data_IF_889427723968
#
_entry.id   IF_889427723968
#
_cell.length_a   1.000
_cell.length_b   1.000
_cell.length_c   1.000
_cell.angle_alpha   90.00
_cell.angle_beta   90.00
_cell.angle_gamma   90.00
#
_symmetry.space_group_name_H-M   'P 1'
#
loop_
_entity.id
_entity.type
_entity.pdbx_description
1 polymer ?
#
# COMPACT_ATOMS: atom_id res chain seq x y z
N UNK A 1 24.32 46.03 -0.18
CA UNK A 1 25.12 45.95 -0.93
C UNK A 1 24.35 45.36 -2.04
N UNK A 2 24.27 46.29 -3.35
CA UNK A 2 24.02 45.60 -4.09
C UNK A 2 24.96 44.77 -5.17
N UNK A 3 25.03 43.68 -5.45
CA UNK A 3 25.72 42.80 -6.85
C UNK A 3 24.85 42.41 -7.93
N UNK A 4 25.06 43.10 -9.12
CA UNK A 4 24.58 42.92 -9.88
C UNK A 4 25.32 42.07 -11.19
N UNK A 5 25.10 40.94 -11.42
CA UNK A 5 26.01 40.11 -12.37
C UNK A 5 25.17 39.83 -14.17
N UNK A 6 26.08 40.28 -14.73
CA UNK A 6 25.37 40.81 -16.36
C UNK A 6 25.66 39.19 -17.15
N UNK A 7 24.49 39.25 -18.10
CA UNK A 7 24.67 38.56 -18.88
C UNK A 7 25.51 38.41 -20.10
N UNK A 8 26.03 38.27 -20.88
CA UNK A 8 26.48 38.50 -22.56
C UNK A 8 25.51 38.24 -23.12
N UNK A 9 24.88 38.62 -24.29
CA UNK A 9 24.36 38.75 -25.39
C UNK A 9 25.39 37.82 -26.08
N UNK A 10 24.76 36.87 -26.96
CA UNK A 10 25.77 36.27 -28.24
C UNK A 10 24.63 36.04 -29.82
N UNK A 11 24.98 37.02 -30.70
CA UNK A 11 23.98 37.04 -31.54
C UNK A 11 23.90 36.11 -32.97
N UNK A 12 23.11 36.44 -33.89
CA UNK A 12 22.38 35.43 -34.73
C UNK A 12 23.75 35.63 -35.70
N UNK A 13 24.05 34.67 -36.47
CA UNK A 13 24.46 34.81 -37.95
C UNK A 13 23.63 33.64 -38.52
N UNK A 14 23.14 34.50 -39.73
CA UNK A 14 22.60 33.13 -40.83
C UNK A 14 23.22 33.05 -41.60
N UNK A 15 23.68 32.27 -42.54
CA UNK A 15 24.39 31.99 -43.44
C UNK A 15 23.75 30.63 -44.23
N UNK A 16 23.22 31.38 -45.57
CA UNK A 16 22.91 30.67 -46.65
C UNK A 16 23.67 30.23 -47.93
N UNK A 17 23.69 28.68 -48.07
CA UNK A 17 24.56 28.00 -49.07
C UNK A 17 23.78 28.02 -50.21
N UNK A 18 23.57 28.69 -51.48
CA UNK A 18 22.66 28.52 -52.99
C UNK A 18 23.49 27.53 -53.56
N UNK A 19 22.94 26.15 -53.93
CA UNK A 19 23.17 25.65 -54.80
C UNK A 19 23.10 26.04 -56.17
N UNK A 20 24.07 26.28 -57.05
CA UNK A 20 23.68 26.29 -58.59
C UNK A 20 23.22 24.82 -59.43
N UNK A 21 22.88 24.97 -60.41
CA UNK A 21 22.56 23.30 -61.22
C UNK A 21 23.81 23.32 -62.15
N UNK A 22 24.45 22.30 -62.26
CA UNK A 22 25.15 21.83 -63.23
C UNK A 22 24.72 21.22 -64.46
N UNK A 23 24.22 21.52 -65.55
CA UNK A 23 23.91 21.31 -66.90
C UNK A 23 25.32 20.39 -67.44
N UNK A 24 24.79 19.19 -68.09
CA UNK A 24 25.95 18.62 -69.03
C UNK A 24 25.24 17.87 -69.76
N UNK A 25 25.38 18.59 -70.88
CA UNK A 25 25.01 18.51 -72.34
C UNK A 25 25.94 16.79 -72.93
N UNK A 26 24.99 16.21 -73.43
CA UNK A 26 25.61 15.06 -74.29
C UNK A 26 26.32 14.91 -75.72
N UNK A 27 26.82 14.27 -76.55
CA UNK A 27 27.26 14.17 -77.41
C UNK A 27 26.91 12.45 -78.09
N UNK A 28 25.83 12.49 -79.06
CA UNK A 28 25.61 11.69 -80.20
C UNK A 28 26.79 11.20 -81.09
N UNK A 29 26.70 9.88 -81.17
CA UNK A 29 26.88 9.44 -82.30
C UNK A 29 27.08 7.33 -82.19
N UNK A 30 26.69 6.80 -82.34
CA UNK A 30 25.66 6.32 -84.01
C UNK A 30 26.40 4.65 -84.04
N UNK A 31 25.93 4.01 -83.81
CA UNK A 31 25.52 2.60 -85.15
C UNK A 31 25.49 1.33 -84.17
N UNK A 32 25.04 0.17 -84.28
CA UNK A 32 25.62 -0.90 -84.18
C UNK A 32 24.09 -1.93 -83.70
N UNK A 33 23.54 -2.32 -84.34
CA UNK A 33 22.61 -3.41 -83.73
C UNK A 33 23.47 -4.88 -82.91
N UNK A 34 23.14 -4.95 -82.10
CA UNK A 34 23.20 -6.43 -81.98
C UNK A 34 22.35 -6.83 -80.69
N UNK A 35 21.74 -8.17 -80.99
CA UNK A 35 20.64 -8.26 -80.01
C UNK A 35 21.02 -9.43 -78.57
N UNK A 36 21.27 -8.76 -77.54
CA UNK A 36 21.71 -9.48 -76.68
C UNK A 36 20.04 -10.02 -76.07
N UNK A 37 19.84 -11.54 -75.37
CA UNK A 37 18.91 -12.03 -74.62
C UNK A 37 18.42 -11.08 -73.45
N UNK A 38 16.67 -10.80 -73.40
CA UNK A 38 16.29 -10.29 -72.23
C UNK A 38 16.60 -11.22 -70.86
N UNK A 39 17.04 -10.48 -70.00
CA UNK A 39 17.32 -11.20 -68.59
C UNK A 39 15.72 -11.23 -68.10
N UNK A 40 15.00 -12.00 -67.70
CA UNK A 40 13.83 -12.27 -67.12
C UNK A 40 13.32 -11.10 -66.23
N UNK A 41 12.38 -10.46 -66.28
CA UNK A 41 11.74 -9.42 -65.26
C UNK A 41 11.26 -9.69 -64.48
N UNK A 42 11.91 -10.07 -62.96
CA UNK A 42 11.83 -10.35 -61.57
C UNK A 42 10.53 -9.65 -61.51
N UNK A 43 9.66 -10.52 -61.49
CA UNK A 43 7.90 -10.00 -61.06
C UNK A 43 7.99 -9.17 -59.92
N UNK A 44 7.79 -7.95 -60.08
CA UNK A 44 7.33 -7.09 -58.82
C UNK A 44 6.45 -7.49 -57.74
N UNK A 45 5.71 -8.79 -58.05
CA UNK A 45 4.68 -9.32 -56.81
C UNK A 45 5.66 -10.25 -56.10
N UNK A 46 6.97 -10.87 -56.63
CA UNK A 46 7.81 -11.53 -55.73
C UNK A 46 8.84 -10.62 -54.93
N UNK A 47 8.99 -9.20 -55.59
CA UNK A 47 9.90 -8.23 -54.71
C UNK A 47 8.98 -8.01 -53.17
N UNK A 48 7.91 -7.42 -54.07
CA UNK A 48 6.50 -6.92 -52.78
C UNK A 48 6.57 -8.27 -51.81
N UNK A 49 6.08 -8.88 -52.05
CA UNK A 49 6.27 -10.65 -50.88
C UNK A 49 7.23 -11.02 -50.06
N UNK A 50 8.95 -10.88 -50.51
CA UNK A 50 9.79 -11.25 -50.21
C UNK A 50 10.12 -9.81 -48.70
N UNK A 51 9.63 -8.34 -49.49
CA UNK A 51 9.61 -7.63 -48.44
C UNK A 51 8.71 -7.44 -47.25
N UNK A 52 8.00 -8.06 -47.44
CA UNK A 52 6.32 -8.44 -46.59
C UNK A 52 7.01 -9.36 -45.67
N UNK A 53 7.58 -10.26 -46.09
CA UNK A 53 8.08 -11.67 -45.03
C UNK A 53 9.01 -11.16 -44.22
N UNK A 54 9.97 -10.39 -44.65
CA UNK A 54 10.82 -9.36 -44.11
C UNK A 54 10.03 -8.96 -42.83
N UNK A 55 9.72 -8.08 -43.36
CA UNK A 55 8.63 -7.27 -42.45
C UNK A 55 8.74 -7.93 -41.23
N UNK A 56 7.69 -9.20 -41.60
CA UNK A 56 6.76 -10.00 -40.76
C UNK A 56 7.72 -10.66 -39.55
N UNK A 57 8.82 -10.75 -40.32
CA UNK A 57 9.73 -11.86 -39.63
C UNK A 57 11.36 -10.72 -38.50
N UNK A 58 11.06 -9.92 -38.77
CA UNK A 58 11.53 -8.84 -38.49
C UNK A 58 10.53 -7.84 -37.10
N UNK A 59 9.53 -7.75 -36.87
CA UNK A 59 8.73 -7.72 -35.86
C UNK A 59 8.57 -9.24 -35.27
N UNK A 60 8.32 -10.18 -35.78
CA UNK A 60 8.31 -11.27 -34.83
C UNK A 60 9.90 -11.03 -34.13
N UNK A 61 11.19 -10.93 -34.56
CA UNK A 61 12.51 -11.09 -34.06
C UNK A 61 12.21 -9.97 -32.92
N UNK A 62 11.67 -8.23 -32.79
CA UNK A 62 11.56 -7.70 -32.39
C UNK A 62 10.45 -7.72 -31.02
N UNK A 63 9.38 -8.47 -31.54
CA UNK A 63 8.76 -9.13 -29.99
C UNK A 63 9.44 -10.38 -29.34
N UNK A 64 10.38 -10.87 -29.75
CA UNK A 64 10.95 -12.10 -29.44
C UNK A 64 11.98 -11.54 -28.08
N UNK A 65 12.58 -10.39 -28.64
CA UNK A 65 14.10 -9.85 -27.12
C UNK A 65 12.99 -9.05 -26.47
N UNK A 66 11.66 -8.76 -26.60
CA UNK A 66 11.10 -8.13 -24.96
C UNK A 66 10.90 -8.67 -24.09
N UNK A 67 10.72 -9.97 -24.06
CA UNK A 67 10.32 -11.34 -23.35
C UNK A 67 11.76 -11.68 -22.33
N UNK A 68 13.33 -11.43 -22.70
CA UNK A 68 14.20 -11.81 -22.49
C UNK A 68 14.88 -10.93 -21.34
N UNK A 69 14.35 -9.84 -21.04
CA UNK A 69 15.26 -9.07 -20.55
C UNK A 69 14.44 -8.38 -19.48
N UNK A 70 13.40 -9.24 -18.43
CA UNK A 70 12.93 -8.71 -17.23
C UNK A 70 13.35 -9.80 -16.02
N UNK A 71 14.20 -10.64 -16.35
CA UNK A 71 14.37 -11.71 -15.88
C UNK A 71 16.10 -11.71 -14.67
N UNK A 72 16.68 -10.87 -14.83
CA UNK A 72 18.26 -10.77 -13.99
C UNK A 72 18.30 -9.95 -13.03
N UNK A 73 17.02 -8.48 -12.89
CA UNK A 73 17.39 -7.91 -12.01
C UNK A 73 17.75 -8.14 -10.68
N UNK A 74 16.91 -9.00 -10.29
CA UNK A 74 17.43 -9.56 -8.75
C UNK A 74 18.16 -10.63 -8.26
N UNK A 75 18.76 -11.21 -9.17
CA UNK A 75 20.25 -12.33 -9.26
C UNK A 75 20.72 -11.69 -8.49
N UNK A 76 21.49 -12.45 -7.33
CA UNK A 76 22.38 -12.28 -6.84
C UNK A 76 22.09 -10.78 -5.56
N UNK A 77 21.17 -10.35 -5.91
CA UNK A 77 20.80 -9.35 -4.91
C UNK A 77 19.93 -9.73 -3.65
N UNK A 78 19.80 -9.12 -2.65
CA UNK A 78 18.89 -9.11 -1.51
C UNK A 78 17.57 -8.05 -1.19
N UNK A 79 16.88 -7.93 -1.07
CA UNK A 79 15.78 -7.37 -0.78
C UNK A 79 15.82 -6.87 0.80
N UNK A 80 15.69 -5.76 1.12
CA UNK A 80 15.73 -5.16 2.88
C UNK A 80 14.29 -5.12 2.85
N UNK A 81 13.76 -6.09 3.93
CA UNK A 81 12.25 -5.55 4.54
C UNK A 81 12.39 -5.18 5.79
N UNK A 82 11.72 -3.79 5.81
CA UNK A 82 12.24 -2.77 6.58
C UNK A 82 10.19 -2.46 7.60
N UNK A 83 10.69 -3.23 8.71
CA UNK A 83 9.41 -3.12 9.99
C UNK A 83 9.11 -2.68 10.75
N UNK A 84 8.21 -1.36 10.56
CA UNK A 84 8.07 -0.36 11.47
C UNK A 84 7.47 -0.60 13.03
N UNK A 85 7.69 -1.58 13.65
CA UNK A 85 7.64 -2.34 14.94
C UNK A 85 8.81 -2.60 15.84
N UNK A 86 8.68 -2.68 17.00
CA UNK A 86 9.52 -4.30 17.35
C UNK A 86 9.39 -5.52 17.09
N UNK A 87 10.27 -6.50 17.88
CA UNK A 87 10.43 -7.53 16.98
C UNK A 87 9.09 -8.43 18.23
N UNK A 88 8.49 -9.70 17.43
CA UNK A 88 7.61 -10.35 18.27
C UNK A 88 6.05 -9.38 18.57
N UNK A 89 5.61 -8.26 17.47
CA UNK A 89 4.43 -7.69 16.97
C UNK A 89 3.60 -8.52 15.77
N UNK A 90 2.22 -8.57 15.81
CA UNK A 90 2.06 -8.75 14.39
C UNK A 90 2.17 -7.98 12.99
N UNK A 91 2.75 -6.92 13.15
CA UNK A 91 3.60 -6.51 12.04
C UNK A 91 5.06 -7.03 11.70
N UNK A 92 5.53 -7.79 12.91
CA UNK A 92 6.99 -8.56 12.74
C UNK A 92 6.99 -9.67 12.12
N UNK A 93 5.92 -10.24 12.88
CA UNK A 93 5.02 -11.96 12.58
C UNK A 93 4.68 -11.80 11.17
N UNK A 94 3.73 -11.14 10.45
CA UNK A 94 3.40 -11.10 8.90
C UNK A 94 4.81 -10.54 8.43
N UNK A 95 5.59 -9.82 8.42
CA UNK A 95 6.54 -9.34 7.79
C UNK A 95 7.99 -10.28 7.61
N UNK A 96 7.66 -11.25 8.52
CA UNK A 96 9.02 -13.10 8.58
C UNK A 96 8.43 -13.63 7.90
N UNK A 97 7.05 -13.39 8.26
CA UNK A 97 6.48 -14.32 7.23
C UNK A 97 6.37 -14.22 5.50
N UNK A 98 5.90 -12.88 5.18
CA UNK A 98 6.63 -13.17 3.66
C UNK A 98 7.86 -12.85 3.12
N UNK A 99 8.78 -12.67 4.18
CA UNK A 99 10.26 -12.66 3.76
C UNK A 99 10.73 -14.21 3.74
N UNK A 100 9.87 -14.84 4.25
CA UNK A 100 10.33 -16.21 4.02
C UNK A 100 9.82 -16.79 3.00
N UNK A 101 8.42 -16.57 1.91
CA UNK A 101 8.59 -17.14 1.23
C UNK A 101 7.84 -16.42 -0.07
N UNK A 102 8.49 -15.10 -0.05
CA UNK A 102 7.88 -14.09 -0.95
C UNK A 102 9.17 -14.61 -2.27
N UNK A 103 10.17 -14.48 -1.62
CA UNK A 103 11.40 -14.42 -2.78
C UNK A 103 11.92 -15.44 -3.94
N UNK A 104 10.97 -16.85 -3.75
CA UNK A 104 10.65 -17.71 -4.32
C UNK A 104 10.00 -17.04 -5.43
N UNK A 105 9.18 -16.50 -5.57
CA UNK A 105 8.41 -16.09 -6.45
C UNK A 105 8.71 -14.70 -7.28
N UNK A 106 9.95 -14.25 -6.76
CA UNK A 106 11.19 -13.40 -7.90
C UNK A 106 11.81 -13.74 -8.75
N UNK A 107 11.88 -13.13 -9.92
CA UNK A 107 12.74 -13.58 -11.07
C UNK A 107 14.22 -13.52 -10.06
N UNK A 108 14.97 -14.61 -10.13
CA UNK A 108 16.19 -14.18 -9.50
C UNK A 108 16.38 -14.77 -8.10
N UNK A 109 15.52 -15.12 -7.58
CA UNK A 109 15.15 -15.40 -6.15
C UNK A 109 15.89 -14.33 -5.05
N UNK A 110 15.57 -13.80 -4.54
CA UNK A 110 16.49 -12.90 -3.76
C UNK A 110 15.79 -12.95 -2.34
N UNK A 111 16.98 -13.28 -1.53
CA UNK A 111 17.14 -13.39 -0.35
C UNK A 111 16.35 -11.95 0.48
N UNK A 112 15.16 -12.18 1.09
CA UNK A 112 14.92 -11.27 1.90
C UNK A 112 14.80 -10.98 3.60
N UNK A 113 15.43 -9.88 3.85
CA UNK A 113 16.13 -9.94 4.70
C UNK A 113 15.35 -8.67 5.88
N UNK A 114 15.17 -9.92 6.98
CA UNK A 114 13.91 -8.41 7.80
C UNK A 114 15.16 -7.60 8.87
N UNK A 115 14.62 -5.93 8.55
CA UNK A 115 14.86 -4.76 9.49
C UNK A 115 14.29 -4.22 10.32
N UNK A 116 13.83 -4.48 11.58
CA UNK A 116 13.18 -4.16 12.53
C UNK A 116 13.59 -2.38 12.73
N UNK A 117 12.69 -1.29 12.37
CA UNK A 117 12.54 0.02 12.14
C UNK A 117 11.92 0.85 13.44
N UNK A 118 12.05 0.49 14.99
CA UNK A 118 10.58 0.71 15.76
C UNK A 118 10.58 2.46 15.76
N UNK A 119 9.55 3.22 16.17
CA UNK A 119 9.55 4.42 16.63
C UNK A 119 8.13 5.21 16.27
N UNK A 120 8.19 6.23 17.11
CA UNK A 120 6.49 6.99 16.80
C UNK A 120 5.69 6.48 15.83
N UNK A 121 5.19 4.99 16.51
CA UNK A 121 4.15 4.87 15.56
C UNK A 121 4.12 3.98 14.02
N UNK A 122 5.47 3.76 13.90
CA UNK A 122 5.98 3.50 12.23
C UNK A 122 6.32 4.36 11.69
N UNK A 123 6.45 5.93 12.23
CA UNK A 123 6.22 7.18 11.51
C UNK A 123 8.22 6.80 11.15
N UNK A 124 8.38 6.28 11.96
CA UNK A 124 10.12 6.66 11.69
C UNK A 124 10.24 5.42 10.61
N UNK A 125 10.40 4.64 10.41
CA UNK A 125 10.26 3.44 9.34
C UNK A 125 9.49 4.16 7.91
N UNK A 126 8.31 4.40 8.28
CA UNK A 126 7.82 5.46 6.97
C UNK A 126 7.91 6.07 6.43
N UNK A 127 9.16 7.11 7.20
CA UNK A 127 10.01 8.58 6.75
C UNK A 127 10.91 7.73 6.11
N UNK A 128 11.75 6.80 6.91
CA UNK A 128 13.35 6.33 6.16
C UNK A 128 12.35 5.50 5.24
N UNK A 129 11.59 4.58 4.31
CA UNK A 129 11.45 3.98 3.36
C UNK A 129 10.66 5.26 2.21
N UNK A 130 9.70 6.19 2.94
CA UNK A 130 9.99 7.49 1.77
C UNK A 130 11.09 7.93 1.23
N UNK A 131 11.69 8.76 2.42
CA UNK A 131 12.51 9.48 1.57
C UNK A 131 14.13 9.07 1.90
N UNK A 132 14.44 7.85 2.16
CA UNK A 132 16.13 7.47 2.29
C UNK A 132 16.14 6.32 1.71
N UNK A 133 15.22 5.18 1.54
CA UNK A 133 15.42 3.83 1.06
C UNK A 133 16.24 4.13 -0.61
N UNK A 134 16.59 3.10 -0.92
CA UNK A 134 17.16 2.90 -2.40
C UNK A 134 15.67 2.69 -3.05
N UNK A 135 15.68 3.82 -4.02
CA UNK A 135 14.40 3.55 -4.87
C UNK A 135 14.44 2.84 -6.43
N UNK A 136 15.28 1.38 -6.36
CA UNK A 136 15.72 0.41 -7.30
C UNK A 136 15.01 -0.83 -7.14
N UNK A 137 13.83 -1.08 -6.31
CA UNK A 137 12.89 -2.39 -5.77
C UNK A 137 13.52 -2.84 -4.67
N UNK A 138 14.59 -2.93 -4.37
CA UNK A 138 15.30 -3.97 -3.16
C UNK A 138 15.37 -3.59 -1.41
N UNK A 139 14.06 -2.39 -1.49
CA UNK A 139 13.72 -2.36 -0.67
C UNK A 139 12.29 -1.76 -0.40
N UNK A 140 11.23 -3.17 0.63
CA UNK A 140 10.28 -3.09 0.50
C UNK A 140 9.88 -2.74 2.06
N UNK A 141 8.32 -2.17 2.49
CA UNK A 141 8.30 -2.19 4.22
C UNK A 141 6.72 -2.33 4.49
N UNK A 142 6.54 -2.63 5.60
CA UNK A 142 5.72 -2.57 6.55
C UNK A 142 5.40 -1.65 7.96
N UNK A 143 4.57 -0.78 8.28
CA UNK A 143 4.64 0.10 9.12
C UNK A 143 3.02 0.19 9.70
N UNK A 144 2.77 0.94 10.86
CA UNK A 144 1.23 0.93 11.14
C UNK A 144 0.50 1.66 10.37
N UNK A 145 -0.70 1.25 10.52
CA UNK A 145 -2.14 1.60 9.69
C UNK A 145 -2.18 3.25 9.79
N UNK A 146 -2.17 3.37 10.99
CA UNK A 146 -2.52 4.54 12.01
C UNK A 146 -1.77 6.21 11.02
N UNK A 147 -0.44 5.57 10.58
CA UNK A 147 0.13 6.32 9.83
C UNK A 147 -0.07 7.02 8.22
N UNK A 148 -1.14 6.59 7.69
CA UNK A 148 -1.89 6.56 6.87
C UNK A 148 -3.40 7.71 7.36
N UNK A 149 -4.05 7.20 8.14
CA UNK A 149 -5.05 8.15 8.69
C UNK A 149 -3.99 9.23 9.18
N UNK A 150 -3.38 9.41 10.49
CA UNK A 150 -2.31 10.53 11.16
C UNK A 150 -2.26 11.34 10.03
N UNK A 151 -1.74 11.21 9.05
CA UNK A 151 -1.91 11.92 7.73
C UNK A 151 -3.11 12.61 6.95
N UNK A 152 -3.76 11.62 7.10
CA UNK A 152 -4.84 12.29 6.24
C UNK A 152 -5.48 13.20 7.22
N UNK A 153 -5.64 12.80 8.79
CA UNK A 153 -6.32 13.84 9.67
C UNK A 153 -5.27 15.06 10.06
N UNK A 154 -4.04 15.17 9.33
CA UNK A 154 -3.08 16.59 9.38
C UNK A 154 -2.62 16.15 10.87
N UNK A 155 -2.19 14.81 11.47
CA UNK A 155 -1.84 14.51 12.81
C UNK A 155 -0.39 13.98 12.86
N UNK A 156 -0.21 13.50 11.10
CA UNK A 156 1.21 12.69 11.34
C UNK A 156 2.32 13.96 10.91
N UNK A 157 3.43 13.46 11.12
CA UNK A 157 4.73 14.26 10.35
C UNK A 157 4.84 13.12 9.46
N UNK A 158 5.01 12.14 8.80
CA UNK A 158 5.03 11.51 7.58
C UNK A 158 5.42 13.07 6.81
N UNK A 159 6.97 12.63 5.75
CA UNK A 159 7.60 14.01 5.73
C UNK A 159 7.34 13.66 4.35
N UNK A 160 6.44 13.05 3.69
CA UNK A 160 6.03 12.83 2.35
C UNK A 160 4.34 12.62 2.20
N UNK A 161 4.02 11.81 1.27
CA UNK A 161 2.48 11.16 0.75
C UNK A 161 2.22 10.01 0.80
N UNK A 162 1.35 9.70 1.78
CA UNK A 162 1.50 7.80 1.86
C UNK A 162 0.55 7.76 0.59
N UNK A 163 -0.35 8.41 -0.02
CA UNK A 163 -0.59 7.90 -1.49
C UNK A 163 0.88 7.47 -2.69
N UNK A 164 1.97 8.13 -2.49
CA UNK A 164 3.16 7.93 -3.29
C UNK A 164 3.70 7.09 -2.92
N UNK A 165 3.58 6.29 -1.59
CA UNK A 165 4.01 4.71 -1.68
C UNK A 165 3.11 4.12 -2.73
N UNK A 166 4.80 2.85 -3.26
CA UNK A 166 4.04 2.03 -4.07
C UNK A 166 3.67 0.53 -3.36
N UNK A 167 2.11 1.06 -2.76
CA UNK A 167 1.39 -0.11 -2.40
C UNK A 167 1.14 -1.80 -3.21
N UNK A 168 2.21 -2.41 -2.96
CA UNK A 168 2.77 -3.88 -3.42
C UNK A 168 1.35 -5.18 -3.12
N UNK A 169 0.66 -4.94 -1.50
CA UNK A 169 -0.27 -5.52 -1.10
C UNK A 169 -1.09 -5.81 0.14
N UNK A 170 -1.83 -5.92 0.66
CA UNK A 170 -2.26 -6.33 1.74
C UNK A 170 -2.36 -7.68 2.43
N UNK A 171 -2.13 -8.16 3.36
CA UNK A 171 -1.97 -9.68 3.84
C UNK A 171 -3.67 -10.31 4.99
N UNK A 172 -3.77 -8.84 5.25
CA UNK A 172 -5.10 -9.01 6.20
C UNK A 172 -5.36 -7.03 6.42
N UNK A 173 -6.82 -7.11 6.27
CA UNK A 173 -7.72 -6.14 7.00
C UNK A 173 -7.44 -5.95 8.51
N UNK A 174 -7.33 -4.38 9.29
CA UNK A 174 -7.39 -4.93 11.06
C UNK A 174 -8.39 -4.10 11.27
N UNK A 175 -9.91 -5.20 11.37
CA UNK A 175 -10.77 -4.56 12.18
C UNK A 175 -10.43 -5.11 13.69
N UNK A 176 -10.95 -3.77 14.48
CA UNK A 176 -10.68 -4.63 15.90
C UNK A 176 -12.03 -4.46 16.27
N UNK A 177 -12.24 -5.17 17.55
CA UNK A 177 -13.31 -5.42 18.48
C UNK A 177 -12.72 -4.42 19.20
N UNK A 178 -14.07 -4.07 20.04
CA UNK A 178 -14.69 -3.27 21.67
C UNK A 178 -15.04 -4.15 22.11
N UNK A 179 -14.62 -4.76 23.46
CA UNK A 179 -15.36 -5.59 24.52
C UNK A 179 -15.20 -4.23 25.88
N UNK A 180 -16.11 -4.68 26.51
CA UNK A 180 -16.72 -4.67 28.21
C UNK A 180 -16.02 -5.90 28.73
N UNK A 181 -15.72 -5.65 30.07
CA UNK A 181 -14.67 -6.55 31.09
C UNK A 181 -16.49 -7.08 31.42
N UNK A 182 -16.57 -8.24 31.92
CA UNK A 182 -17.40 -8.80 32.36
C UNK A 182 -18.30 -8.14 33.43
N UNK A 183 -17.95 -7.81 34.52
CA UNK A 183 -18.17 -6.34 35.37
C UNK A 183 -18.49 -5.11 34.80
N UNK A 184 -18.33 -4.76 34.10
CA UNK A 184 -18.93 -3.34 33.65
C UNK A 184 -20.46 -3.72 33.77
N UNK A 185 -20.98 -2.45 33.60
CA UNK A 185 -22.25 -2.45 34.12
C UNK A 185 -23.14 -2.49 32.35
N UNK A 186 -21.74 -1.56 31.55
CA UNK A 186 -22.14 -1.69 29.97
C UNK A 186 -21.94 -3.03 29.10
N UNK A 187 -23.13 -3.92 28.68
CA UNK A 187 -23.18 -5.32 28.03
C UNK A 187 -23.19 -5.41 26.51
N UNK A 188 -23.86 -4.40 26.25
CA UNK A 188 -23.69 -3.87 24.71
C UNK A 188 -23.46 -2.24 24.53
N UNK A 189 -23.42 -2.14 23.14
CA UNK A 189 -23.14 -0.44 22.40
C UNK A 189 -24.35 0.26 23.30
N UNK A 190 -25.47 -0.29 22.90
CA UNK A 190 -26.87 0.98 23.04
C UNK A 190 -26.14 0.75 24.62
N UNK A 191 -26.26 0.52 25.40
CA UNK A 191 -25.33 1.11 27.09
C UNK A 191 -25.08 2.22 26.48
N UNK A 192 -23.97 1.97 26.07
CA UNK A 192 -22.60 3.48 26.16
C UNK A 192 -23.44 4.59 25.26
N UNK A 193 -24.57 4.58 25.31
CA UNK A 193 -25.34 6.08 24.58
C UNK A 193 -26.07 6.58 26.35
N UNK A 194 -26.48 5.52 26.61
CA UNK A 194 -27.07 6.10 28.48
C UNK A 194 -26.05 6.08 29.32
N UNK A 195 -25.16 5.61 29.92
CA UNK A 195 -24.11 5.05 30.47
C UNK A 195 -22.83 5.03 30.26
N UNK A 196 -22.09 5.60 31.23
CA UNK A 196 -20.07 6.03 31.02
C UNK A 196 -19.80 4.59 31.01
N UNK A 197 -18.68 4.94 30.19
CA UNK A 197 -17.61 3.25 29.90
C UNK A 197 -16.16 3.91 30.24
N UNK A 198 -15.39 3.36 31.11
CA UNK A 198 -14.40 3.56 31.00
C UNK A 198 -13.45 2.53 29.93
N UNK A 199 -12.79 3.28 28.95
CA UNK A 199 -12.42 2.71 28.09
C UNK A 199 -11.04 2.46 27.99
N UNK A 200 -9.79 1.91 28.11
CA UNK A 200 -8.34 2.04 27.54
C UNK A 200 -8.28 2.37 25.88
N UNK A 201 -7.56 3.43 26.13
CA UNK A 201 -6.90 4.23 24.62
C UNK A 201 -5.59 3.64 24.57
N UNK A 202 -4.90 2.56 24.17
CA UNK A 202 -3.47 2.48 24.32
C UNK A 202 -2.87 3.23 23.04
N UNK A 203 -3.15 3.23 22.19
CA UNK A 203 -2.92 3.83 20.38
C UNK A 203 -3.61 4.87 19.76
N UNK A 204 -3.26 5.57 19.06
CA UNK A 204 -3.32 6.58 17.95
C UNK A 204 -4.98 6.12 17.82
N UNK A 205 -5.16 4.71 17.01
CA UNK A 205 -6.35 4.23 16.05
C UNK A 205 -7.34 3.91 17.14
N UNK A 206 -6.91 3.90 18.12
CA UNK A 206 -8.07 3.12 19.49
C UNK A 206 -8.84 4.66 20.19
N UNK A 207 -7.75 5.45 20.63
CA UNK A 207 -8.27 7.00 20.64
C UNK A 207 -8.93 7.20 19.96
N UNK A 208 -8.85 8.04 18.45
CA UNK A 208 -9.45 8.35 17.58
C UNK A 208 -10.78 7.95 17.48
N UNK A 209 -10.93 6.53 16.66
CA UNK A 209 -11.96 5.79 16.88
C UNK A 209 -13.12 5.88 18.05
N UNK A 210 -12.72 6.05 19.60
CA UNK A 210 -13.51 6.29 20.69
C UNK A 210 -13.89 7.65 20.69
N UNK A 211 -13.15 9.02 19.72
CA UNK A 211 -13.32 9.86 20.22
C UNK A 211 -14.24 10.23 18.99
N UNK A 212 -13.96 10.47 17.79
CA UNK A 212 -15.01 10.45 16.91
C UNK A 212 -16.50 9.43 17.20
N UNK A 213 -16.72 8.39 18.03
CA UNK A 213 -17.90 7.68 18.27
C UNK A 213 -18.31 8.70 19.12
N UNK A 214 -18.20 8.72 20.31
CA UNK A 214 -18.57 9.84 20.62
C UNK A 214 -18.86 11.27 20.12
N UNK A 215 -18.57 11.59 19.58
CA UNK A 215 -18.82 13.27 19.02
C UNK A 215 -19.67 12.97 17.93
N UNK A 216 -19.67 11.99 17.29
CA UNK A 216 -20.86 11.79 15.88
C UNK A 216 -21.96 10.66 15.76
N UNK A 217 -21.57 9.88 17.30
CA UNK A 217 -22.67 9.07 17.66
C UNK A 217 -23.56 9.24 18.94
N UNK A 218 -22.51 9.69 19.97
CA UNK A 218 -23.39 10.24 21.02
C UNK A 218 -23.30 9.46 22.22
N UNK A 219 -21.82 8.56 22.05
CA UNK A 219 -21.71 7.40 22.87
C UNK A 219 -21.20 8.29 24.59
N UNK A 220 -21.00 7.34 25.20
CA UNK A 220 -20.58 8.13 26.47
C UNK A 220 -18.94 7.39 27.20
N UNK A 221 -18.21 7.66 26.41
CA UNK A 221 -17.01 6.90 26.40
C UNK A 221 -16.46 7.46 27.29
N UNK A 222 -15.36 7.60 28.08
CA UNK A 222 -14.67 8.06 28.56
C UNK A 222 -12.90 7.42 28.63
N UNK A 223 -12.41 7.88 28.36
CA UNK A 223 -11.10 7.38 27.30
C UNK A 223 -10.13 7.87 28.41
N UNK A 224 -9.19 6.27 29.05
CA UNK A 224 -8.16 6.53 29.51
C UNK A 224 -6.63 6.24 28.88
N UNK A 225 -5.94 7.32 28.73
CA UNK A 225 -4.56 7.19 27.80
C UNK A 225 -3.74 6.91 28.74
N UNK A 226 -2.05 6.94 27.88
CA UNK A 226 -1.12 6.79 28.61
C UNK A 226 -0.43 4.81 29.00
N UNK A 227 -1.37 4.36 28.29
CA UNK A 227 -0.89 2.63 28.18
C UNK A 227 0.32 2.85 27.45
N UNK A 228 1.57 1.73 27.60
CA UNK A 228 2.42 2.06 26.84
C UNK A 228 1.95 0.81 25.38
N UNK A 229 0.92 0.28 25.50
CA UNK A 229 0.14 -0.83 25.21
C UNK A 229 -0.95 -1.59 25.00
N UNK A 230 -1.13 -2.69 24.12
CA UNK A 230 -2.58 -3.28 24.58
C UNK A 230 -2.57 -4.18 26.30
N UNK A 231 -0.89 -4.44 26.06
CA UNK A 231 -0.71 -5.57 27.46
C UNK A 231 -1.38 -4.67 28.21
N UNK A 232 -0.31 -3.56 28.77
CA UNK A 232 -0.75 -2.76 29.63
C UNK A 232 -2.13 -2.09 30.01
N UNK A 233 -2.95 -2.10 28.60
CA UNK A 233 -4.29 -1.76 28.92
C UNK A 233 -5.25 -2.79 29.46
N UNK A 234 -4.91 -4.17 28.41
CA UNK A 234 -5.86 -5.94 29.69
C UNK A 234 -4.95 -6.00 31.02
N UNK A 235 -3.83 -5.44 31.67
CA UNK A 235 -3.49 -5.55 33.10
C UNK A 235 -4.72 -4.95 33.69
N UNK A 236 -4.39 -3.08 33.38
CA UNK A 236 -5.65 -2.45 33.69
C UNK A 236 -7.00 -2.57 33.75
N UNK A 237 -7.59 -3.19 32.86
CA UNK A 237 -8.83 -4.10 32.78
C UNK A 237 -9.11 -5.18 33.50
N UNK A 238 -8.17 -6.25 33.90
CA UNK A 238 -8.39 -7.29 34.75
C UNK A 238 -8.26 -6.92 36.44
N UNK A 239 -7.68 -5.86 36.22
CA UNK A 239 -7.44 -4.77 38.06
C UNK A 239 -9.42 -4.27 37.73
N UNK A 240 -10.04 -3.72 37.16
CA UNK A 240 -10.91 -2.58 36.92
C UNK A 240 -10.68 -1.31 37.11
N UNK A 241 -9.37 -0.82 36.50
CA UNK A 241 -9.19 0.38 36.64
C UNK A 241 -9.88 1.22 35.18
N UNK A 242 -10.06 0.17 34.20
CA UNK A 242 -10.77 0.33 32.73
C UNK A 242 -11.68 -0.87 32.73
N UNK A 243 -13.26 -0.23 32.06
CA UNK A 243 -13.97 -1.30 31.96
C UNK A 243 -13.97 -1.92 30.32
N UNK A 244 -13.49 -1.15 29.67
CA UNK A 244 -13.60 -1.65 28.43
C UNK A 244 -11.62 -1.44 27.60
N UNK A 245 -11.56 -2.25 26.46
CA UNK A 245 -10.95 -1.88 25.45
C UNK A 245 -11.21 -2.64 24.28
N UNK A 246 -10.70 -2.06 22.93
CA UNK A 246 -10.30 -2.86 21.87
C UNK A 246 -8.60 -3.43 21.84
N UNK A 247 -9.34 -5.09 20.49
CA UNK A 247 -7.80 -5.24 20.11
C UNK A 247 -8.15 -5.81 18.83
N UNK A 248 -7.44 -6.37 17.88
CA UNK A 248 -7.32 -6.88 16.78
C UNK A 248 -8.56 -8.43 17.32
N UNK A 249 -9.42 -8.34 16.33
CA UNK A 249 -10.09 -10.34 16.58
C UNK A 249 -9.81 -11.27 16.59
N UNK A 250 -8.60 -11.24 15.50
CA UNK A 250 -7.06 -12.55 15.16
C UNK A 250 -6.75 -12.43 16.46
N UNK A 251 -6.01 -11.10 17.22
CA UNK A 251 -5.14 -10.92 18.24
C UNK A 251 -6.55 -11.63 19.04
N UNK A 252 -7.52 -11.42 19.62
CA UNK A 252 -8.47 -11.72 20.84
C UNK A 252 -8.56 -13.03 21.00
N UNK A 253 -8.68 -13.70 19.89
CA UNK A 253 -9.21 -15.17 19.44
C UNK A 253 -7.69 -16.17 19.84
N UNK A 254 -6.63 -15.43 19.38
CA UNK A 254 -5.09 -16.34 19.70
C UNK A 254 -4.81 -15.88 21.29
N UNK A 255 -4.81 -14.77 21.73
CA UNK A 255 -3.88 -14.41 22.86
C UNK A 255 -5.14 -14.84 24.32
N UNK A 256 -6.39 -14.66 24.06
CA UNK A 256 -7.40 -14.64 25.17
C UNK A 256 -8.68 -15.30 24.49
N UNK A 257 -8.55 -16.75 23.75
CA UNK A 257 -9.42 -17.84 24.13
C UNK A 257 -10.44 -18.04 24.96
N UNK A 258 -10.03 -17.62 26.11
CA UNK A 258 -10.14 -17.90 27.63
C UNK A 258 -11.37 -16.63 28.05
N UNK A 259 -11.18 -15.92 27.52
CA UNK A 259 -11.75 -14.98 27.78
C UNK A 259 -13.27 -14.65 26.75
N UNK A 260 -13.54 -15.11 25.92
CA UNK A 260 -14.73 -15.56 24.84
C UNK A 260 -15.03 -16.69 25.63
N UNK A 261 -14.40 -17.61 25.84
CA UNK A 261 -15.23 -19.16 26.31
C UNK A 261 -15.52 -19.11 27.69
N UNK A 262 -15.11 -18.74 28.53
CA UNK A 262 -15.48 -18.40 29.93
C UNK A 262 -16.78 -17.64 29.60
N UNK A 263 -17.12 -16.34 28.86
CA UNK A 263 -17.83 -14.98 29.06
C UNK A 263 -16.94 -14.16 29.76
N UNK A 264 -15.66 -13.90 29.56
CA UNK A 264 -15.19 -12.75 30.85
C UNK A 264 -15.23 -11.29 30.08
N UNK A 265 -15.84 -11.56 28.62
CA UNK A 265 -16.21 -10.37 28.19
C UNK A 265 -17.24 -10.12 27.52
N UNK A 266 -17.78 -8.66 27.35
CA UNK A 266 -19.03 -8.97 26.06
C UNK A 266 -18.44 -8.26 24.85
N UNK A 267 -18.61 -8.46 23.79
CA UNK A 267 -18.38 -7.67 22.43
C UNK A 267 -19.11 -6.63 22.61
N UNK A 268 -19.00 -4.86 21.73
CA UNK A 268 -19.83 -4.36 21.68
C UNK A 268 -19.69 -3.69 20.99
N UNK A 269 -18.69 -3.90 19.80
CA UNK A 269 -18.74 -3.51 18.14
C UNK A 269 -17.68 -3.64 17.39
N UNK A 270 -17.60 -3.21 16.03
CA UNK A 270 -16.27 -3.89 15.31
C UNK A 270 -16.17 -2.18 14.70
N UNK A 271 -14.57 -2.25 14.40
CA UNK A 271 -14.21 -0.40 14.31
C UNK A 271 -13.82 -1.09 12.57
N UNK A 272 -14.24 -2.11 11.72
CA UNK A 272 -13.75 -2.26 10.52
C UNK A 272 -14.84 -1.58 9.15
N UNK A 273 -14.42 -1.08 8.01
CA UNK A 273 -15.59 -0.41 7.22
C UNK A 273 -16.77 -1.60 6.45
N UNK A 274 -16.11 -2.95 6.68
CA UNK A 274 -16.70 -3.84 6.27
C UNK A 274 -16.92 -5.05 7.77
N UNK A 275 -18.34 -6.07 7.49
CA UNK A 275 -18.19 -6.56 8.97
C UNK A 275 -17.19 -7.71 8.90
N UNK A 276 -16.90 -8.23 9.78
CA UNK A 276 -16.15 -9.66 9.66
C UNK A 276 -16.69 -10.48 9.76
N UNK A 277 -16.77 -11.32 9.15
CA UNK A 277 -17.36 -12.57 8.49
C UNK A 277 -17.54 -13.23 9.92
N UNK A 278 -16.78 -13.53 10.80
CA UNK A 278 -16.82 -14.19 12.00
C UNK A 278 -17.76 -13.62 12.97
N UNK A 279 -18.32 -12.44 12.74
CA UNK A 279 -18.78 -11.46 13.58
C UNK A 279 -20.14 -10.87 13.38
N UNK A 280 -20.88 -11.55 12.58
CA UNK A 280 -22.10 -11.10 11.46
C UNK A 280 -22.97 -10.18 12.20
N UNK A 281 -23.57 -10.29 13.44
CA UNK A 281 -24.45 -9.19 14.19
C UNK A 281 -24.02 -8.70 15.10
N UNK A 282 -22.33 -8.56 15.29
CA UNK A 282 -22.18 -7.42 16.01
C UNK A 282 -22.19 -6.55 15.40
N UNK A 283 -22.66 -4.95 15.61
CA UNK A 283 -23.01 -3.68 14.90
C UNK A 283 -21.31 -3.31 14.35
N UNK A 284 -21.22 -2.51 13.45
CA UNK A 284 -20.20 -2.12 12.79
C UNK A 284 -20.30 -0.54 13.86
N UNK A 285 -18.75 0.11 14.00
CA UNK A 285 -18.82 1.86 14.45
C UNK A 285 -19.73 2.75 13.74
N UNK A 286 -19.15 2.15 12.16
CA UNK A 286 -19.98 3.16 11.11
C UNK A 286 -21.34 3.37 10.97
N UNK A 287 -22.34 2.65 11.82
CA UNK A 287 -23.44 1.89 11.72
C UNK A 287 -24.32 2.67 12.59
N UNK A 288 -23.61 3.58 13.64
CA UNK A 288 -24.30 3.88 14.74
C UNK A 288 -24.58 5.45 14.67
N UNK A 289 -24.12 6.23 13.78
CA UNK A 289 -24.46 8.10 13.47
C UNK A 289 -25.59 7.58 13.20
N UNK A 290 -27.11 8.30 13.67
CA UNK A 290 -28.28 8.67 12.95
C UNK A 290 -27.99 9.38 11.72
N UNK A 291 -27.38 10.27 11.53
CA UNK A 291 -27.26 11.26 9.96
C UNK A 291 -26.07 10.30 8.59
N UNK A 292 -26.70 10.66 7.71
CA UNK A 292 -25.67 10.27 6.78
C UNK A 292 -24.50 10.56 6.68
N UNK A 293 -24.14 12.36 7.21
CA UNK A 293 -22.77 13.15 7.17
C UNK A 293 -22.20 12.20 8.48
N UNK A 294 -22.72 12.06 10.06
CA UNK A 294 -22.11 11.91 10.63
C UNK A 294 -21.34 9.92 10.39
N UNK A 295 -22.22 9.54 9.66
CA UNK A 295 -21.71 8.41 8.97
C UNK A 295 -20.55 8.52 8.24
N UNK A 296 -20.58 9.26 7.40
CA UNK A 296 -19.40 9.76 6.06
C UNK A 296 -18.39 10.04 6.68
N UNK A 297 -18.42 10.62 7.62
CA UNK A 297 -17.17 11.31 9.07
C UNK A 297 -16.77 10.18 9.54
N UNK A 298 -17.40 9.22 9.87
CA UNK A 298 -16.76 7.96 10.52
C UNK A 298 -16.04 7.04 9.98
N UNK A 299 -16.89 7.06 8.67
CA UNK A 299 -15.85 5.98 8.11
C UNK A 299 -14.64 6.71 7.32
N UNK A 300 -14.20 8.04 7.52
CA UNK A 300 -12.85 8.61 7.46
C UNK A 300 -11.74 7.98 8.43
N UNK A 301 -12.55 7.67 9.80
CA UNK A 301 -11.69 7.23 10.91
C UNK A 301 -11.72 5.57 10.77
N UNK A 302 -12.44 5.03 10.02
CA UNK A 302 -12.48 3.46 9.69
C UNK A 302 -11.67 3.25 8.73
N UNK A 303 -11.35 4.34 7.83
CA UNK A 303 -10.21 3.55 6.44
C UNK A 303 -8.64 3.02 6.94
N UNK A 304 -8.50 3.05 7.92
CA UNK A 304 -7.06 2.53 8.49
C UNK A 304 -7.36 1.33 9.07
N UNK A 305 -8.85 0.37 9.19
CA UNK A 305 -8.81 -0.97 8.53
C UNK A 305 -8.19 -1.72 7.57
N UNK A 306 -8.78 -0.86 6.28
CA UNK A 306 -8.56 -1.29 5.17
C UNK A 306 -7.12 -1.07 4.71
N UNK A 307 -6.37 -0.14 5.39
CA UNK A 307 -4.66 -0.42 5.15
C UNK A 307 -4.43 -1.68 5.93
N UNK A 308 -4.45 -2.24 6.95
CA UNK A 308 -4.08 -3.37 7.83
C UNK A 308 -2.48 -3.60 7.71
N UNK A 309 -2.13 -4.80 7.10
CA UNK A 309 -0.83 -5.39 7.08
C UNK A 309 -0.54 -5.43 6.04
N UNK A 310 -0.37 -3.92 5.38
CA UNK A 310 -0.11 -3.49 3.93
C UNK A 310 1.54 -3.55 4.03
N UNK A 311 2.19 -3.73 2.85
CA UNK A 311 3.40 -3.82 2.17
C UNK A 311 3.54 -2.54 1.23
N UNK A 312 4.42 -2.15 1.17
CA UNK A 312 4.85 -0.58 0.44
C UNK A 312 6.53 -0.82 -0.35
N UNK A 313 6.77 -0.62 -1.40
CA UNK A 313 7.75 -0.19 -1.38
C UNK A 313 7.88 1.52 -1.44
N UNK A 314 8.97 2.32 -1.68
CA UNK A 314 9.54 3.83 -1.64
C UNK A 314 9.10 4.18 -3.09
N UNK A 315 8.44 5.21 -3.08
CA UNK A 315 7.86 6.36 -4.14
C UNK A 315 9.42 6.10 -5.33
N UNK A 316 8.92 6.86 -6.79
CA UNK A 316 9.65 6.75 -7.83
C UNK A 316 10.57 5.38 -7.85
N UNK A 317 10.45 4.26 -7.30
CA UNK A 317 10.66 3.36 -7.61
C UNK A 317 10.11 2.51 -9.27
N UNK A 318 11.15 2.14 -10.15
CA UNK A 318 10.11 1.45 -11.62
C UNK A 318 9.36 1.14 -11.63
N UNK A 319 8.24 0.69 -12.51
CA UNK A 319 6.91 0.22 -12.25
C UNK A 319 7.47 -0.96 -13.17
N UNK A 320 8.11 -1.09 -13.86
CA UNK A 320 8.28 -3.09 -13.67
C UNK A 320 8.81 -4.38 -12.75
N UNK A 321 9.35 -2.92 -11.78
CA UNK A 321 9.99 -3.87 -10.28
C UNK A 321 8.91 -3.56 -9.25
N UNK A 322 8.16 -2.70 -9.73
CA UNK A 322 6.50 -2.79 -8.75
C UNK A 322 5.59 -3.34 -8.91
N UNK A 323 5.23 -3.78 -10.48
CA UNK A 323 4.33 -5.23 -10.58
C UNK A 323 5.27 -6.36 -10.82
N UNK A 324 6.51 -6.62 -10.69
CA UNK A 324 7.01 -8.23 -10.63
C UNK A 324 7.19 -8.40 -8.82
N UNK A 325 6.82 -7.31 -7.37
CA UNK A 325 6.70 -7.06 -6.01
C UNK A 325 5.46 -7.68 -5.75
N UNK A 326 4.32 -6.69 -6.85
CA UNK A 326 2.83 -7.19 -6.75
C UNK A 326 2.58 -8.56 -6.93
N UNK A 327 2.84 -8.88 -8.35
CA UNK A 327 2.52 -10.35 -8.72
C UNK A 327 3.54 -11.14 -7.73
N UNK A 328 4.91 -11.50 -7.16
CA UNK A 328 5.17 -12.30 -6.26
C UNK A 328 4.75 -12.03 -5.40
N UNK A 329 4.12 -10.76 -4.60
CA UNK A 329 3.07 -11.00 -3.40
C UNK A 329 2.07 -11.43 -3.13
N UNK A 330 0.76 -11.81 -4.23
CA UNK A 330 -0.39 -12.22 -4.78
C UNK A 330 0.13 -13.75 -5.14
N UNK A 331 0.99 -14.35 -5.88
CA UNK A 331 1.73 -15.36 -5.62
C UNK A 331 1.83 -15.96 -3.81
N UNK A 332 2.41 -15.40 -3.49
CA UNK A 332 3.08 -15.91 -2.24
C UNK A 332 1.57 -16.00 -1.46
N UNK A 333 0.97 -14.91 -0.89
CA UNK A 333 -0.19 -14.95 -0.31
C UNK A 333 -1.01 -16.77 -0.80
N UNK A 334 -0.97 -17.16 -2.07
CA UNK A 334 -1.81 -18.43 -2.31
C UNK A 334 -0.61 -19.39 -2.47
N UNK A 335 0.42 -19.52 -1.62
CA UNK A 335 1.66 -20.48 -1.90
C UNK A 335 0.82 -21.45 -0.40
N UNK A 336 1.35 -22.82 -0.84
CA UNK A 336 0.83 -24.08 -0.14
C UNK A 336 1.55 -23.95 1.48
N UNK A 337 2.81 -23.53 1.34
CA UNK A 337 3.97 -23.81 2.38
C UNK A 337 3.16 -22.58 2.88
N UNK A 338 3.23 -21.05 2.24
CA UNK A 338 3.13 -20.34 3.27
C UNK A 338 1.56 -20.09 3.71
N UNK A 339 0.88 -20.61 3.37
CA UNK A 339 -0.66 -20.90 3.57
C UNK A 339 -0.68 -22.30 5.04
N UNK A 340 -0.20 -22.98 5.12
CA UNK A 340 0.71 -23.41 5.93
C UNK A 340 1.07 -23.58 7.56
N UNK A 341 1.81 -21.95 7.04
CA UNK A 341 2.68 -21.68 7.84
C UNK A 341 2.00 -20.61 8.51
N UNK A 342 1.24 -19.79 7.91
CA UNK A 342 0.02 -18.50 8.74
C UNK A 342 -0.74 -19.72 9.62
N UNK A 343 -1.68 -20.96 8.89
CA UNK A 343 -2.26 -21.49 9.77
C UNK A 343 -1.87 -21.87 11.06
N UNK A 344 -0.63 -22.32 11.14
CA UNK A 344 0.25 -22.67 12.60
C UNK A 344 0.33 -21.50 13.45
N UNK A 345 0.15 -20.19 12.81
CA UNK A 345 0.29 -19.32 13.31
C UNK A 345 -1.34 -18.94 14.16
N UNK A 346 -2.22 -19.31 13.69
CA UNK A 346 -3.34 -18.95 13.51
C UNK A 346 -3.44 -17.44 13.65
N UNK A 347 -3.25 -17.04 12.30
CA UNK A 347 -2.94 -15.67 12.07
C UNK A 347 -4.08 -15.53 10.68
N UNK A 348 -4.86 -14.42 10.81
CA UNK A 348 -6.06 -14.31 9.86
C UNK A 348 -4.99 -13.65 8.44
N UNK A 349 -5.90 -14.22 6.89
CA UNK A 349 -5.47 -14.00 5.84
C UNK A 349 -6.68 -13.65 5.19
N UNK A 350 -6.64 -12.01 4.34
CA UNK A 350 -7.72 -11.42 3.89
C UNK A 350 -6.57 -10.88 2.40
N UNK A 351 -6.29 -11.07 2.04
CA UNK A 351 -5.21 -10.58 0.81
C UNK A 351 -5.56 -9.41 -0.14
N UNK A 352 -5.75 -8.17 -0.23
CA UNK A 352 -6.02 -7.70 -1.19
C UNK A 352 -4.99 -7.01 -2.38
N UNK A 353 -4.70 -6.98 -3.60
CA UNK A 353 -4.11 -6.32 -4.64
C UNK A 353 -3.54 -5.09 -4.51
N UNK A 354 -2.51 -4.73 -4.19
CA UNK A 354 -1.73 -3.81 -4.40
C UNK A 354 -1.85 -2.70 -4.97
N UNK A 355 -2.83 -3.03 -6.55
CA UNK A 355 -3.55 -1.97 -7.22
C UNK A 355 -4.58 -1.49 -7.06
N UNK A 356 -5.68 -2.58 -5.94
CA UNK A 356 -6.46 -1.84 -5.62
C UNK A 356 -6.42 -0.89 -4.15
N UNK A 357 -5.38 -1.69 -3.30
CA UNK A 357 -4.88 -0.96 -2.24
C UNK A 357 -4.66 0.56 -2.80
N UNK A 358 -3.65 0.43 -4.21
CA UNK A 358 -3.22 2.28 -3.92
C UNK A 358 -3.93 3.06 -4.92
N UNK A 359 -5.54 2.30 -5.36
CA UNK A 359 -6.70 2.94 -5.52
C UNK A 359 -7.51 3.69 -5.05
N UNK A 360 -7.59 2.57 -3.50
CA UNK A 360 -8.07 2.77 -2.37
C UNK A 360 -7.63 3.95 -1.57
N UNK A 361 -6.31 3.94 -1.17
CA UNK A 361 -5.42 5.35 -0.86
C UNK A 361 -5.73 6.33 -1.43
N UNK A 362 -5.28 6.79 -2.98
CA UNK A 362 -5.43 7.47 -3.62
C UNK A 362 -6.92 8.37 -3.76
N UNK A 363 -8.12 7.53 -2.96
CA UNK A 363 -9.59 7.94 -3.41
C UNK A 363 -9.20 9.68 -2.56
N UNK A 364 -10.18 10.55 -3.29
CA UNK A 364 -10.41 11.79 -2.96
C UNK A 364 -11.54 11.61 -2.02
N UNK A 365 -11.61 12.28 -0.81
CA UNK A 365 -12.12 12.64 -0.41
C UNK A 365 -12.87 13.97 -0.25
N UNK A 366 -14.35 14.49 0.16
CA UNK A 366 -14.39 16.29 0.16
C UNK A 366 -13.43 16.61 1.76
N UNK A 367 -13.33 17.73 0.91
CA UNK A 367 -12.05 18.30 1.91
C UNK A 367 -12.98 19.05 2.93
N UNK A 368 -14.82 19.25 3.16
CA UNK A 368 -15.50 19.47 4.27
C UNK A 368 -15.28 17.69 5.26
N UNK A 369 -15.47 16.75 4.75
CA UNK A 369 -15.72 15.86 5.58
C UNK A 369 -13.80 15.30 6.29
N UNK A 370 -13.18 15.77 6.07
CA UNK A 370 -11.63 15.71 6.14
C UNK A 370 -11.45 16.89 7.10
N UNK A 371 -11.86 18.28 6.86
CA UNK A 371 -11.84 19.24 8.49
C UNK A 371 -12.42 18.61 9.19
N UNK A 372 -13.73 18.31 9.40
CA UNK A 372 -14.57 17.85 10.15
C UNK A 372 -13.94 16.82 11.14
N UNK A 373 -13.39 15.55 10.23
CA UNK A 373 -12.85 14.78 10.24
C UNK A 373 -11.87 14.77 11.84
N UNK A 374 -10.93 16.25 11.02
CA UNK A 374 -9.42 16.78 12.01
C UNK A 374 -10.07 17.78 13.36
N UNK A 375 -11.30 18.35 12.57
CA UNK A 375 -12.01 19.10 14.34
C UNK A 375 -12.23 17.98 15.33
N UNK A 376 -12.59 16.84 15.14
CA UNK A 376 -13.04 15.80 15.86
C UNK A 376 -11.46 15.30 16.26
N UNK A 377 -10.65 14.93 15.55
CA UNK A 377 -9.41 14.37 16.14
C UNK A 377 -8.48 15.18 16.97
N UNK A 378 -8.35 16.61 16.75
CA UNK A 378 -8.26 17.66 17.41
C UNK A 378 -8.87 17.53 19.54
N UNK A 379 -10.36 17.12 18.99
CA UNK A 379 -10.71 17.19 20.68
C UNK A 379 -10.48 16.41 21.54
N UNK A 380 -8.69 15.99 21.49
CA UNK A 380 -8.28 14.99 23.04
C UNK A 380 -7.17 15.88 23.28
#
# INVERSE_FOLDING_TARGET
MHGDLHYPDLGHETDAVRAAPLSLSLPHKGGGNDVAPLCPIADQRSIVRLHACLFALLKLILTLTSAAHADDFYRGKTISLIIGSNTSGGYDTYGRLLARHMGKHIAGHPAIVVQNMPGAGGLRSANHIYNVAAKDGTVIGIFDQAVFLDQLLGAATLRGDAARFNWIGRMMGNSAVMFAWHTAKVKSIADAFTQELIVAAPGSSSRLNWTALNALAGTKLKLLTGYEGPASAKIAMERGEVEAMSLPWAVLQAENPEWLRDKKINLLLQTGLEKNRTLPDLPRMVDLPKSDDDRKVLEIFALSSVVGRSFVAPPAVPKERVDELRAAFMATVKDADFLTDIAKLNFDLEPMAGAELQAFIAKDYPPALIERAKEIARRN
#
